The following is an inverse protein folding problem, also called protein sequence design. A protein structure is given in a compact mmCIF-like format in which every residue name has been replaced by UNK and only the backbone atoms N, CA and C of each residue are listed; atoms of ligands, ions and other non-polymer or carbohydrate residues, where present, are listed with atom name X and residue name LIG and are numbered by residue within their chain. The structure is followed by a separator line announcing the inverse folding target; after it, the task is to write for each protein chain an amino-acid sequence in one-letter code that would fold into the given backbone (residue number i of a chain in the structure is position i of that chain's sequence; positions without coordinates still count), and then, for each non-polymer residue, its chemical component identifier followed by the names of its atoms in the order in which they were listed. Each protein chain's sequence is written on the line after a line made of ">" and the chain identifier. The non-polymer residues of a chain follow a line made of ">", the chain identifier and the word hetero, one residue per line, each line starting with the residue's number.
data_IF_870207397172
#
_entry.id   IF_870207397172
#
_cell.length_a   1.000
_cell.length_b   1.000
_cell.length_c   1.000
_cell.angle_alpha   90.00
_cell.angle_beta   90.00
_cell.angle_gamma   90.00
#
_symmetry.space_group_name_H-M   'P 1'
#
loop_
_entity.id
_entity.type
_entity.pdbx_description
1 polymer ?
#
# COMPACT_ATOMS: atom_id res chain seq x y z
N UNK A 1 12.23 23.49 4.64
CA UNK A 1 10.77 22.83 4.19
C UNK A 1 11.23 21.48 4.43
N UNK A 2 10.57 20.52 5.17
CA UNK A 2 10.99 19.55 5.27
C UNK A 2 9.37 18.70 5.70
N UNK A 3 8.15 19.16 5.16
CA UNK A 3 7.03 18.22 4.93
C UNK A 3 7.38 16.91 4.47
N UNK A 4 7.77 16.79 3.04
CA UNK A 4 7.80 15.53 2.71
C UNK A 4 8.28 14.55 2.89
N UNK A 5 9.22 14.66 3.47
CA UNK A 5 10.11 13.36 3.94
C UNK A 5 9.64 12.78 5.57
N UNK A 6 9.06 13.62 6.17
CA UNK A 6 8.38 13.13 7.26
C UNK A 6 6.90 12.32 7.01
N UNK A 7 5.93 12.80 5.71
CA UNK A 7 4.79 12.26 4.86
C UNK A 7 5.38 11.14 4.20
N UNK A 8 6.92 10.76 3.67
CA UNK A 8 7.47 9.90 2.76
C UNK A 8 7.63 8.79 4.13
N UNK A 9 8.48 9.26 5.42
CA UNK A 9 8.60 7.95 6.09
C UNK A 9 7.40 7.36 6.42
N UNK A 10 6.52 8.19 7.21
CA UNK A 10 5.46 7.59 6.96
C UNK A 10 4.42 6.77 6.46
N UNK A 11 4.30 6.71 5.32
CA UNK A 11 3.78 6.35 3.90
C UNK A 11 4.51 5.09 4.01
N UNK A 12 5.96 4.96 3.91
CA UNK A 12 7.02 3.53 3.61
C UNK A 12 6.54 2.66 4.65
N UNK A 13 6.15 3.42 5.80
CA UNK A 13 5.53 2.35 7.27
C UNK A 13 4.26 2.05 6.36
N UNK A 14 2.75 2.83 6.37
CA UNK A 14 1.91 1.85 5.92
C UNK A 14 1.66 1.27 4.67
N UNK A 15 2.74 1.55 3.48
CA UNK A 15 2.57 0.65 2.59
C UNK A 15 3.63 -0.75 3.01
N UNK A 16 4.31 -0.84 3.89
CA UNK A 16 4.80 -1.92 4.13
C UNK A 16 4.13 -2.71 5.19
N UNK A 17 3.30 -2.03 5.96
CA UNK A 17 2.19 -2.94 6.58
C UNK A 17 1.09 -2.90 6.01
N UNK A 18 0.82 -2.80 4.47
CA UNK A 18 -0.23 -3.01 3.97
C UNK A 18 -0.10 -4.10 2.91
N UNK A 19 1.23 -4.37 2.71
CA UNK A 19 1.77 -5.48 2.17
C UNK A 19 2.10 -6.74 3.06
N UNK A 20 1.88 -6.70 4.13
CA UNK A 20 2.21 -8.17 4.99
C UNK A 20 0.89 -8.22 5.43
N UNK A 21 -0.55 -6.74 5.49
CA UNK A 21 -1.80 -7.50 5.67
C UNK A 21 -2.81 -8.17 4.41
N UNK A 22 -2.23 -7.94 2.83
CA UNK A 22 -2.35 -8.59 2.04
C UNK A 22 -1.88 -10.13 2.08
N UNK A 23 -0.69 -10.29 2.31
CA UNK A 23 -0.35 -11.74 2.49
C UNK A 23 -0.95 -12.40 3.65
N UNK A 24 -1.41 -11.86 4.63
CA UNK A 24 -2.26 -12.44 5.65
C UNK A 24 -3.71 -12.55 5.08
N UNK A 25 -4.12 -11.53 4.73
CA UNK A 25 -5.87 -11.36 4.68
C UNK A 25 -6.16 -12.03 3.11
N UNK A 26 -5.20 -12.55 2.16
CA UNK A 26 -5.55 -13.12 1.05
C UNK A 26 -6.53 -14.04 1.17
N UNK A 27 -7.53 -14.05 2.62
CA UNK A 27 -8.26 -15.46 2.57
C UNK A 27 -9.64 -14.55 2.98
N UNK A 28 -9.33 -13.19 3.03
CA UNK A 28 -11.04 -11.90 3.02
C UNK A 28 -11.24 -11.44 2.29
N UNK A 29 -12.24 -11.28 1.83
CA UNK A 29 -12.84 -11.12 0.72
C UNK A 29 -12.51 -9.44 0.31
N UNK A 30 -10.96 -8.59 1.06
CA UNK A 30 -11.28 -6.96 1.14
C UNK A 30 -10.56 -6.94 -0.17
N UNK A 31 -11.23 -5.99 -0.27
CA UNK A 31 -10.81 -4.74 -1.90
C UNK A 31 -9.17 -4.27 -1.00
N UNK A 32 -7.89 -4.22 -2.42
CA UNK A 32 -7.20 -3.38 -2.15
C UNK A 32 -7.24 -1.87 -1.36
N UNK A 33 -8.03 -1.25 -1.76
CA UNK A 33 -8.59 0.21 -1.12
C UNK A 33 -9.33 -0.12 0.26
N UNK A 34 -9.98 -0.79 0.76
CA UNK A 34 -9.96 -0.90 2.23
C UNK A 34 -8.88 -1.59 2.80
N UNK A 35 -8.14 -2.38 2.56
CA UNK A 35 -6.93 -2.73 3.12
C UNK A 35 -6.12 -0.98 3.43
N UNK A 36 -6.16 -0.63 2.40
CA UNK A 36 -5.15 0.66 2.46
C UNK A 36 -5.79 1.75 2.83
N UNK A 37 -7.36 1.96 3.70
CA UNK A 37 -8.17 2.68 4.40
C UNK A 37 -7.15 2.30 6.20
N UNK A 38 -7.65 0.88 5.54
CA UNK A 38 -7.12 0.02 7.66
C UNK A 38 -5.41 0.37 7.71
N UNK A 39 -4.62 0.49 6.62
CA UNK A 39 -3.12 1.40 6.90
C UNK A 39 -2.92 2.97 6.62
N UNK A 40 -4.69 4.04 7.27
CA UNK A 40 -4.59 5.15 7.36
C UNK A 40 -4.40 5.60 6.07
N UNK A 41 -4.22 5.42 4.85
CA UNK A 41 -4.81 6.16 3.90
C UNK A 41 -6.24 5.98 3.86
N UNK A 42 -6.27 8.15 3.56
CA UNK A 42 -8.13 8.90 3.25
C UNK A 42 -8.47 8.72 2.08
N UNK A 43 -7.58 8.80 0.60
CA UNK A 43 -8.21 8.35 -0.64
C UNK A 43 -6.95 7.31 -1.25
N UNK A 44 -7.73 7.08 -2.20
CA UNK A 44 -7.36 6.06 -3.33
C UNK A 44 -6.21 6.90 -3.79
N UNK A 45 -5.98 8.11 -4.54
CA UNK A 45 -4.94 8.48 -5.38
C UNK A 45 -3.66 8.70 -4.33
N UNK A 46 -3.88 9.28 -2.92
CA UNK A 46 -2.77 9.21 -1.80
C UNK A 46 -2.53 7.84 -1.69
N UNK A 47 -3.13 6.92 -1.48
CA UNK A 47 -2.20 5.59 -1.98
C UNK A 47 -1.94 4.92 -2.63
N UNK A 48 -2.05 5.46 -3.85
CA UNK A 48 -1.66 5.08 -5.00
C UNK A 48 -0.13 5.70 -5.63
N UNK A 49 -0.03 7.11 -5.18
CA UNK A 49 1.20 7.65 -4.88
C UNK A 49 2.52 7.64 -4.12
N UNK A 50 1.56 6.92 -3.17
CA UNK A 50 2.74 6.60 -1.93
C UNK A 50 3.63 5.26 -2.44
N UNK A 51 2.38 4.39 -2.74
CA UNK A 51 2.66 3.03 -3.22
C UNK A 51 3.23 3.00 -4.20
N UNK A 52 3.07 3.69 -5.29
CA UNK A 52 4.18 3.43 -6.73
C UNK A 52 5.28 4.13 -6.24
N UNK A 53 5.14 5.21 -5.44
CA UNK A 53 6.93 5.89 -4.98
C UNK A 53 7.86 4.73 -4.48
N UNK A 54 7.39 3.55 -3.66
CA UNK A 54 7.61 2.69 -2.64
C UNK A 54 7.97 1.55 -2.97
N UNK A 55 7.44 1.32 -4.74
CA UNK A 55 7.35 -0.56 -4.82
C UNK A 55 7.52 0.35 -6.18
N UNK A 56 7.37 1.41 -7.18
CA UNK A 56 7.77 1.53 -8.49
C UNK A 56 6.70 0.64 -9.38
N UNK A 57 5.76 -0.02 -8.59
CA UNK A 57 4.75 -0.51 -9.39
C UNK A 57 3.28 -0.24 -8.94
N UNK A 58 2.17 -0.19 -9.56
CA UNK A 58 0.78 -0.74 -8.78
C UNK A 58 0.51 -1.62 -7.78
N UNK A 59 -0.36 -1.27 -6.72
CA UNK A 59 -0.97 -2.31 -5.94
C UNK A 59 -1.32 -3.81 -6.45
N UNK A 60 -1.95 -3.60 -8.11
CA UNK A 60 -2.27 -4.72 -8.40
C UNK A 60 -1.33 -5.35 -9.49
N UNK A 61 -0.44 -4.74 -10.13
CA UNK A 61 0.88 -5.24 -10.50
C UNK A 61 1.76 -5.66 -9.47
N UNK A 62 1.33 -5.78 -8.36
CA UNK A 62 2.15 -6.44 -7.00
C UNK A 62 1.67 -7.37 -6.42
N UNK A 63 0.44 -7.38 -6.44
CA UNK A 63 -0.55 -8.95 -5.96
C UNK A 63 -0.42 -9.73 -7.30
N UNK A 64 -0.40 -9.19 -8.58
CA UNK A 64 -0.02 -9.90 -9.59
C UNK A 64 1.63 -11.04 -9.84
N UNK A 65 2.17 -10.22 -9.22
CA UNK A 65 3.84 -10.71 -9.08
C UNK A 65 3.53 -11.33 -8.16
N UNK A 66 3.07 -11.66 -6.84
CA UNK A 66 3.07 -12.32 -5.61
C UNK A 66 2.42 -13.61 -5.83
N UNK A 67 1.33 -13.52 -6.79
CA UNK A 67 0.32 -14.48 -6.96
C UNK A 67 0.90 -15.63 -7.62
N UNK A 68 2.04 -15.76 -8.35
CA UNK A 68 2.54 -16.71 -9.00
C UNK A 68 3.82 -17.26 -8.33
N UNK A 69 3.90 -17.52 -7.10
CA UNK A 69 4.85 -18.42 -6.39
C UNK A 69 3.81 -19.30 -5.34
#
# INVERSE_FOLDING_TARGET
>A
ATKDNFYHYINSYRIRFFKQLLEEKQKNHLTLFGLAQECGFKTKSTFYTAFKKAEDCTPNEWLQKNKSE
#
